data_IF_586526560014
#
_entry.id   IF_586526560014
#
_cell.length_a   1.000
_cell.length_b   1.000
_cell.length_c   1.000
_cell.angle_alpha   90.00
_cell.angle_beta   90.00
_cell.angle_gamma   90.00
#
_symmetry.space_group_name_H-M   'P 1'
#
loop_
_entity.id
_entity.type
_entity.pdbx_description
1 polymer ?
#
# COMPACT_ATOMS: atom_id res chain seq x y z
N UNK A 1 -7.77 -1.12 23.08
CA UNK A 1 -8.90 -1.03 22.24
C UNK A 1 -8.03 -0.48 21.04
N UNK A 2 -7.99 -1.43 20.02
CA UNK A 2 -8.07 -0.41 18.81
C UNK A 2 -8.31 0.17 18.08
N UNK A 3 -7.71 1.57 17.78
CA UNK A 3 -8.84 3.11 17.10
C UNK A 3 -10.02 2.58 15.74
N UNK A 4 -10.66 2.95 15.60
CA UNK A 4 -11.72 2.39 14.10
C UNK A 4 -10.70 3.05 13.03
N UNK A 5 -9.53 3.72 13.13
CA UNK A 5 -8.65 4.09 11.82
C UNK A 5 -8.17 2.43 11.63
N UNK A 6 -7.12 2.48 12.82
CA UNK A 6 -5.90 1.51 12.74
C UNK A 6 -7.04 0.24 12.15
N UNK A 7 -8.45 -0.29 12.79
CA UNK A 7 -8.79 -1.16 12.14
C UNK A 7 -9.12 -1.23 10.56
N UNK A 8 -9.54 0.27 9.98
CA UNK A 8 -9.76 0.51 8.32
C UNK A 8 -8.35 -0.06 7.79
N UNK A 9 -6.81 0.77 8.56
CA UNK A 9 -5.53 0.46 8.00
C UNK A 9 -5.52 -0.95 7.95
N UNK A 10 -6.03 -2.21 8.94
CA UNK A 10 -5.61 -3.26 8.95
C UNK A 10 -6.79 -3.88 7.78
N UNK A 11 -7.70 -3.49 7.63
CA UNK A 11 -8.91 -3.83 6.41
C UNK A 11 -7.83 -3.84 4.86
N UNK A 12 -7.20 -2.68 4.40
CA UNK A 12 -6.52 -1.63 3.51
C UNK A 12 -5.55 -3.21 3.42
N UNK A 13 -4.64 -3.48 4.26
CA UNK A 13 -3.47 -4.05 4.04
C UNK A 13 -3.70 -5.25 3.53
N UNK A 14 -4.92 -5.89 4.50
CA UNK A 14 -5.14 -7.27 4.10
C UNK A 14 -5.62 -7.53 3.11
N UNK A 15 -6.45 -6.70 2.30
CA UNK A 15 -7.06 -6.74 0.90
C UNK A 15 -5.99 -6.17 -0.33
N UNK A 16 -5.16 -5.52 0.00
CA UNK A 16 -4.00 -5.20 -0.73
C UNK A 16 -3.20 -6.29 -1.07
N UNK A 17 -2.86 -6.85 -0.05
CA UNK A 17 -1.84 -8.05 -0.03
C UNK A 17 -2.33 -8.96 -0.73
N UNK A 18 -3.87 -9.57 -0.51
CA UNK A 18 -4.61 -10.75 -1.27
C UNK A 18 -4.59 -10.23 -2.77
N UNK A 19 -4.68 -9.01 -2.96
CA UNK A 19 -4.85 -8.58 -4.54
C UNK A 19 -3.85 -8.50 -5.14
N UNK A 20 -2.50 -8.21 -4.45
CA UNK A 20 -0.95 -8.17 -5.14
C UNK A 20 -0.88 -10.04 -5.40
N UNK A 21 -1.03 -10.59 -4.41
CA UNK A 21 -0.55 -12.02 -4.63
C UNK A 21 -1.39 -12.76 -5.57
N UNK A 22 -2.63 -12.45 -6.18
CA UNK A 22 -3.53 -12.94 -7.12
C UNK A 22 -3.43 -12.37 -8.22
N UNK A 23 -3.20 -11.25 -8.42
CA UNK A 23 -2.98 -10.26 -9.98
C UNK A 23 -2.00 -10.09 -10.08
N UNK A 24 -0.87 -9.53 -9.05
CA UNK A 24 0.47 -8.93 -9.67
C UNK A 24 0.56 -7.62 -9.34
N UNK A 25 1.90 -6.96 -9.19
CA UNK A 25 1.67 -5.58 -9.07
C UNK A 25 1.32 -4.58 -10.43
N UNK A 26 1.26 -5.24 -11.72
CA UNK A 26 0.89 -4.54 -12.69
C UNK A 26 -0.43 -4.15 -13.07
N UNK A 27 -1.23 -4.90 -12.59
CA UNK A 27 -2.43 -5.35 -13.27
C UNK A 27 -3.50 -4.82 -11.85
N UNK A 28 -2.80 -4.37 -11.12
CA UNK A 28 -3.76 -3.72 -9.37
C UNK A 28 -3.57 -2.44 -9.47
N UNK A 29 -4.88 -1.68 -9.57
CA UNK A 29 -5.29 -0.46 -8.88
C UNK A 29 -5.59 -0.08 -7.55
N UNK A 30 -5.44 0.98 -7.05
CA UNK A 30 -5.36 1.79 -6.30
C UNK A 30 -7.00 1.67 -5.57
N UNK A 31 -7.97 1.79 -6.86
CA UNK A 31 -9.55 1.28 -7.09
C UNK A 31 -9.98 0.20 -6.52
N UNK A 32 -9.48 -0.80 -6.93
CA UNK A 32 -9.34 -2.10 -6.73
C UNK A 32 -9.45 -2.63 -5.25
N UNK A 33 -8.10 -1.79 -5.09
CA UNK A 33 -7.85 -2.39 -3.16
C UNK A 33 -9.06 -1.77 -2.42
N UNK A 34 -9.21 -0.43 -2.96
CA UNK A 34 -10.60 0.27 -2.18
C UNK A 34 -11.56 -0.89 -1.82
N UNK A 35 -11.91 -1.21 -3.45
CA UNK A 35 -13.40 -2.25 -3.13
C UNK A 35 -13.07 -3.30 -2.99
N UNK A 36 -12.42 -3.84 -2.95
CA UNK A 36 -11.89 -5.46 -1.91
C UNK A 36 -11.66 -5.02 -0.34
N UNK A 37 -11.08 -3.85 -0.11
CA UNK A 37 -10.97 -3.52 1.39
C UNK A 37 -12.28 -3.23 2.13
N UNK A 38 -13.58 -2.97 1.03
CA UNK A 38 -14.89 -2.75 1.38
C UNK A 38 -14.52 -0.90 1.99
N UNK A 39 -13.43 0.12 1.40
CA UNK A 39 -13.28 1.36 1.93
C UNK A 39 -13.41 2.23 0.70
N UNK A 40 -14.15 3.36 0.88
CA UNK A 40 -13.99 4.42 -0.31
C UNK A 40 -13.08 4.65 -0.78
N UNK A 41 -12.54 5.00 -1.94
CA UNK A 41 -11.22 5.80 -2.45
C UNK A 41 -10.49 6.67 -2.11
N UNK A 42 -11.42 8.00 -1.60
CA UNK A 42 -11.09 8.83 -0.74
C UNK A 42 -10.17 8.30 0.69
N UNK A 43 -11.08 7.30 1.19
CA UNK A 43 -10.64 6.53 2.54
C UNK A 43 -9.23 6.31 1.84
N UNK A 44 -9.11 4.92 1.34
CA UNK A 44 -7.33 4.96 1.15
C UNK A 44 -6.40 6.01 0.14
N UNK A 45 -7.46 6.89 -0.30
CA UNK A 45 -6.34 8.20 -0.58
C UNK A 45 -5.72 9.25 0.35
N UNK A 46 -6.64 8.63 1.42
CA UNK A 46 -6.09 9.79 2.96
C UNK A 46 -5.31 9.23 3.23
N UNK A 47 -5.15 7.64 3.53
CA UNK A 47 -4.20 6.54 3.86
C UNK A 47 -3.00 6.52 3.10
N UNK A 48 -3.10 6.33 1.72
CA UNK A 48 -2.16 6.37 0.42
C UNK A 48 -2.17 6.89 -0.57
N UNK A 49 -1.06 7.50 -0.71
CA UNK A 49 -1.21 9.01 -2.31
C UNK A 49 -1.27 8.04 -3.33
N UNK A 50 -0.15 7.00 -3.10
CA UNK A 50 0.23 6.03 -4.66
C UNK A 50 -0.16 4.32 -4.41
N UNK A 51 -0.20 3.86 -5.11
CA UNK A 51 0.03 2.48 -5.93
C UNK A 51 1.30 1.85 -5.09
N UNK A 52 2.14 2.72 -5.38
CA UNK A 52 3.47 2.08 -4.86
C UNK A 52 3.66 2.23 -3.27
N UNK A 53 3.43 3.32 -2.54
CA UNK A 53 3.06 3.39 -1.17
C UNK A 53 2.05 2.59 -0.50
N UNK A 54 1.32 2.00 -1.11
CA UNK A 54 0.46 1.07 -0.72
C UNK A 54 1.00 -0.54 -0.64
N UNK A 55 1.84 -0.60 -1.80
CA UNK A 55 2.50 -1.84 -2.03
C UNK A 55 3.24 -2.05 -1.17
N UNK A 56 4.31 -0.93 -0.72
CA UNK A 56 5.40 -0.94 0.41
C UNK A 56 4.80 -1.08 1.71
N UNK A 57 3.56 -0.75 2.04
CA UNK A 57 3.18 -1.01 3.64
C UNK A 57 2.98 -2.49 3.26
N UNK A 58 2.51 -3.18 2.89
CA UNK A 58 1.72 -4.48 2.46
C UNK A 58 2.73 -5.56 2.20
N UNK A 59 3.50 -5.59 1.11
CA UNK A 59 4.41 -6.40 1.03
C UNK A 59 5.55 -5.86 2.48
N UNK A 60 5.83 -6.82 3.41
CA UNK A 60 6.50 -6.58 4.59
C UNK A 60 8.03 -6.59 3.88
N UNK A 61 8.15 -5.58 3.07
CA UNK A 61 9.68 -5.50 3.11
C UNK A 61 10.30 -5.13 4.33
N UNK A 62 11.70 -5.39 4.33
CA UNK A 62 12.52 -5.08 5.89
C UNK A 62 12.74 -4.08 5.64
N UNK A 63 12.27 -3.15 4.62
CA UNK A 63 13.04 -1.98 4.66
C UNK A 63 11.97 -1.15 4.54
N UNK A 64 11.60 -0.04 4.66
CA UNK A 64 10.56 0.83 4.67
C UNK A 64 10.85 1.80 3.32
N UNK A 65 10.21 1.78 1.73
CA UNK A 65 10.44 1.93 0.85
C UNK A 65 10.91 3.34 0.16
N UNK A 66 10.43 4.08 1.36
CA UNK A 66 9.99 5.76 1.74
C UNK A 66 11.34 6.04 2.00
N UNK A 67 11.88 5.08 2.51
CA UNK A 67 13.29 5.34 3.03
C UNK A 67 14.13 4.87 2.31
N UNK A 68 14.50 4.27 1.49
CA UNK A 68 14.82 3.38 0.43
C UNK A 68 15.28 4.09 -0.96
N UNK A 69 14.19 5.21 -1.08
CA UNK A 69 14.74 6.16 -1.92
C UNK A 69 16.03 6.84 -2.27
N UNK A 70 16.63 7.58 -1.11
CA UNK A 70 17.84 8.12 -0.78
C UNK A 70 19.07 7.34 -1.55
N UNK A 71 18.86 6.04 -1.80
CA UNK A 71 20.27 5.29 -1.93
C UNK A 71 20.24 4.86 -3.80
N UNK A 72 19.55 5.10 -4.32
CA UNK A 72 19.59 5.07 -5.73
C UNK A 72 19.44 5.80 -6.66
N UNK A 73 19.49 7.16 -5.89
CA UNK A 73 19.73 8.18 -6.88
C UNK A 73 21.07 9.08 -6.07
N UNK A 74 22.21 8.11 -5.87
CA UNK A 74 23.55 8.36 -5.74
C UNK A 74 24.15 8.65 -7.46
N UNK A 75 24.10 10.26 -7.88
CA UNK A 75 25.38 10.16 -8.81
C UNK A 75 26.32 9.29 -8.56
N UNK A 76 26.43 8.67 -10.05
CA UNK A 76 27.85 7.68 -9.50
C UNK A 76 29.56 8.25 -9.34
N UNK A 77 30.39 7.90 -9.32
CA UNK A 77 31.83 8.11 -8.91
C UNK A 77 32.11 9.27 -9.54
#
# INVERSE_FOLDING_TARGET
MTSPNDDRRAAIDRAARAIFERRGYASVTVKSIAVAAGVGPSVLSSFYRNKAELFAAVIDLPFDPTSAIPRLVAPGL
#
